data_IF_939389253278
#
_entry.id   IF_939389253278
#
_cell.length_a   1.000
_cell.length_b   1.000
_cell.length_c   1.000
_cell.angle_alpha   90.00
_cell.angle_beta   90.00
_cell.angle_gamma   90.00
#
_symmetry.space_group_name_H-M   'P 1'
#
loop_
_entity.id
_entity.type
_entity.pdbx_description
1 polymer ?
#
# COMPACT_ATOMS: atom_id res chain seq x y z
N UNK A 1 32.09 -78.07 -7.38
CA UNK A 1 32.75 -76.90 -7.25
C UNK A 1 31.62 -76.28 -6.94
N UNK A 2 30.78 -75.58 -5.68
CA UNK A 2 30.16 -74.52 -6.12
C UNK A 2 30.43 -73.31 -5.03
N UNK A 3 30.21 -72.25 -6.05
CA UNK A 3 30.60 -71.35 -5.10
C UNK A 3 29.59 -70.26 -5.26
N UNK A 4 29.50 -69.97 -3.32
CA UNK A 4 28.15 -68.86 -2.81
C UNK A 4 28.07 -67.95 -3.61
N UNK A 5 27.03 -67.41 -3.95
CA UNK A 5 26.78 -66.12 -4.28
C UNK A 5 26.41 -65.03 -3.34
N UNK A 6 27.46 -64.44 -3.00
CA UNK A 6 27.12 -63.35 -2.58
C UNK A 6 25.82 -62.06 -2.18
N UNK A 7 25.07 -62.19 -2.07
CA UNK A 7 23.96 -61.22 -2.23
C UNK A 7 24.16 -59.55 -1.31
N UNK A 8 25.08 -58.96 -1.91
CA UNK A 8 25.33 -57.13 -1.50
C UNK A 8 23.75 -56.57 -1.06
N UNK A 9 23.30 -56.91 0.10
CA UNK A 9 22.50 -55.78 -0.16
C UNK A 9 22.82 -54.36 0.32
N UNK A 10 22.05 -53.37 -0.90
CA UNK A 10 22.67 -52.22 -1.06
C UNK A 10 21.35 -51.78 -0.01
N UNK A 11 21.88 -50.69 0.83
CA UNK A 11 20.54 -50.06 1.52
C UNK A 11 21.42 -48.35 1.16
N UNK A 12 19.75 -48.18 0.49
CA UNK A 12 19.72 -47.06 0.09
C UNK A 12 19.57 -46.40 1.39
N UNK A 13 20.16 -45.66 1.72
CA UNK A 13 19.82 -44.55 2.49
C UNK A 13 19.14 -43.17 1.91
N UNK A 14 17.68 -42.86 1.86
CA UNK A 14 17.10 -42.01 1.60
C UNK A 14 17.04 -40.80 2.45
N UNK A 15 18.19 -39.51 2.91
CA UNK A 15 18.24 -38.31 3.75
C UNK A 15 17.08 -37.78 2.81
N UNK A 16 16.34 -37.82 3.99
CA UNK A 16 14.85 -36.48 3.77
C UNK A 16 15.41 -35.36 4.30
N UNK A 17 16.04 -34.60 3.61
CA UNK A 17 16.10 -32.96 3.41
C UNK A 17 14.49 -32.51 3.85
N UNK A 18 14.41 -32.23 5.22
CA UNK A 18 13.33 -31.82 5.54
C UNK A 18 13.36 -29.75 5.45
N UNK A 19 13.74 -29.34 3.99
CA UNK A 19 13.41 -27.79 3.97
C UNK A 19 12.61 -27.29 4.81
N UNK A 20 13.16 -26.90 6.00
CA UNK A 20 12.57 -26.41 6.99
C UNK A 20 12.07 -24.80 6.26
N UNK A 21 11.31 -24.68 5.74
CA UNK A 21 10.57 -23.17 5.12
C UNK A 21 10.38 -22.63 6.57
N UNK A 22 11.37 -21.96 7.06
CA UNK A 22 11.52 -20.64 8.40
C UNK A 22 10.75 -19.40 7.67
N UNK A 23 9.26 -19.51 7.16
CA UNK A 23 8.74 -18.65 6.77
C UNK A 23 9.20 -17.96 7.96
N UNK A 24 9.50 -16.59 7.33
CA UNK A 24 9.60 -15.47 8.09
C UNK A 24 8.70 -14.69 8.35
N UNK A 25 7.96 -14.99 9.80
CA UNK A 25 6.71 -14.29 10.13
C UNK A 25 7.44 -12.71 9.95
N UNK A 26 6.66 -12.13 8.95
CA UNK A 26 6.41 -10.69 9.28
C UNK A 26 6.06 -9.60 10.60
N UNK A 27 6.88 -9.82 11.77
CA UNK A 27 6.57 -9.18 12.56
C UNK A 27 6.26 -7.93 12.06
N UNK A 28 5.47 -7.28 12.01
CA UNK A 28 4.58 -5.54 12.01
C UNK A 28 4.41 -5.35 13.21
N UNK A 29 5.99 -5.08 13.30
CA UNK A 29 6.01 -3.99 14.56
C UNK A 29 5.33 -2.53 14.53
N UNK A 30 4.18 -2.95 15.06
CA UNK A 30 3.81 -1.09 15.26
C UNK A 30 4.49 -0.10 15.54
N UNK A 31 4.83 1.08 14.45
CA UNK A 31 5.93 1.86 14.72
C UNK A 31 4.49 2.96 15.57
N UNK A 32 4.66 3.02 16.84
CA UNK A 32 4.71 4.32 17.83
C UNK A 32 4.11 5.42 16.95
N UNK A 33 2.28 5.94 17.19
CA UNK A 33 1.60 6.46 16.44
C UNK A 33 1.28 6.53 14.94
N UNK A 34 1.83 5.25 14.29
CA UNK A 34 1.17 5.08 12.81
C UNK A 34 0.09 4.38 12.92
N UNK A 35 -0.66 4.95 12.46
CA UNK A 35 -2.00 3.99 12.52
C UNK A 35 -2.14 3.31 10.58
N UNK A 36 -2.34 2.21 10.56
CA UNK A 36 -2.36 1.35 9.30
C UNK A 36 -3.08 1.61 8.14
N UNK A 37 -3.10 2.20 7.18
CA UNK A 37 -3.78 2.56 6.06
C UNK A 37 -4.96 2.25 5.78
N UNK A 38 -5.23 0.65 6.11
CA UNK A 38 -6.17 -0.82 5.91
C UNK A 38 -6.53 -0.76 6.82
N UNK A 39 -6.78 -0.25 8.26
CA UNK A 39 -7.60 -0.03 9.06
C UNK A 39 -9.39 0.76 8.33
N UNK A 40 -9.96 -0.07 8.76
CA UNK A 40 -11.72 0.40 8.52
C UNK A 40 -12.23 1.55 9.25
N UNK A 41 -12.36 2.62 8.55
CA UNK A 41 -12.26 4.45 9.47
C UNK A 41 -13.80 4.27 9.34
N UNK A 42 -14.04 2.82 10.29
CA UNK A 42 -15.40 2.42 11.25
C UNK A 42 -16.29 3.42 10.68
N UNK A 43 -16.57 3.97 9.54
CA UNK A 43 -17.01 4.99 8.87
C UNK A 43 -18.59 3.77 8.02
N UNK A 44 -20.07 4.78 8.05
CA UNK A 44 -21.13 3.66 8.07
C UNK A 44 -21.64 4.48 6.78
N UNK A 45 -21.94 4.19 5.49
CA UNK A 45 -22.14 4.83 4.45
C UNK A 45 -23.97 4.26 4.20
N UNK A 46 -24.59 4.89 3.12
CA UNK A 46 -26.39 4.34 3.44
C UNK A 46 -26.19 3.16 2.09
N UNK A 47 -25.06 3.13 1.11
CA UNK A 47 -24.74 2.28 0.42
C UNK A 47 -24.05 0.72 1.31
N UNK A 48 -23.77 0.75 2.59
CA UNK A 48 -23.45 -0.48 3.11
C UNK A 48 -22.19 -0.56 2.97
N UNK A 49 -21.52 -2.00 3.03
CA UNK A 49 -20.15 -2.15 3.06
C UNK A 49 -19.94 -2.58 1.38
N UNK A 50 -20.62 -1.48 0.61
CA UNK A 50 -20.15 -2.19 -0.80
C UNK A 50 -18.85 -1.51 -1.13
N UNK A 51 -18.94 -0.17 -0.57
CA UNK A 51 -17.12 0.28 -0.37
C UNK A 51 -16.33 -0.05 0.56
N UNK A 52 -15.26 -1.18 0.67
CA UNK A 52 -14.16 -1.53 1.50
C UNK A 52 -13.68 -0.36 2.01
N UNK A 53 -13.11 -0.16 3.22
CA UNK A 53 -12.61 0.95 3.92
C UNK A 53 -13.15 2.00 4.10
N UNK A 54 -14.37 2.24 3.51
CA UNK A 54 -15.03 3.84 3.66
C UNK A 54 -14.33 4.63 2.88
N UNK A 55 -13.93 5.83 3.59
CA UNK A 55 -12.85 6.98 2.83
C UNK A 55 -11.73 6.47 2.56
N UNK A 56 -10.90 5.50 3.04
CA UNK A 56 -9.75 4.80 2.51
C UNK A 56 -9.44 4.08 0.72
N UNK A 57 -10.61 3.62 0.65
CA UNK A 57 -10.37 3.15 -0.75
C UNK A 57 -12.03 3.28 -1.56
N UNK A 58 -11.76 2.95 -2.62
CA UNK A 58 -12.90 3.30 -3.58
C UNK A 58 -12.69 1.72 -4.50
N UNK A 59 -13.28 0.74 -4.31
CA UNK A 59 -13.05 -0.24 -5.02
C UNK A 59 -13.02 -0.58 -6.44
N UNK A 60 -13.83 0.51 -7.16
CA UNK A 60 -14.61 0.37 -7.91
C UNK A 60 -13.83 1.30 -9.47
N UNK A 61 -12.67 1.61 -8.10
CA UNK A 61 -11.40 2.78 -9.17
C UNK A 61 -10.52 1.61 -9.68
N UNK A 62 -10.56 2.14 -11.37
CA UNK A 62 -9.77 1.16 -12.06
C UNK A 62 -8.07 1.92 -11.85
N UNK A 63 -7.63 2.54 -11.35
CA UNK A 63 -6.59 3.37 -11.14
C UNK A 63 -5.68 3.04 -10.13
N UNK A 64 -3.67 3.47 -10.72
CA UNK A 64 -3.20 2.99 -10.02
C UNK A 64 -3.04 4.12 -8.14
N UNK A 65 -2.99 3.00 -7.38
CA UNK A 65 -2.79 3.13 -5.69
C UNK A 65 -2.14 3.17 -5.20
N UNK A 66 -0.71 2.45 -5.98
CA UNK A 66 0.32 2.45 -5.25
C UNK A 66 1.54 1.68 -6.73
N UNK A 67 2.68 2.58 -6.41
CA UNK A 67 4.04 2.09 -7.80
C UNK A 67 5.33 1.74 -7.07
N UNK A 68 5.66 0.72 -7.50
CA UNK A 68 6.91 0.51 -7.12
C UNK A 68 7.90 1.34 -7.60
N UNK A 69 8.84 1.62 -7.51
CA UNK A 69 9.76 2.89 -8.04
C UNK A 69 11.48 2.04 -7.30
N UNK A 70 11.88 0.90 -8.86
CA UNK A 70 13.04 0.32 -8.39
C UNK A 70 14.56 0.96 -8.97
N UNK A 71 14.36 2.44 -8.98
CA UNK A 71 15.48 3.43 -8.41
C UNK A 71 15.77 3.79 -7.42
N UNK A 72 14.77 3.39 -6.23
CA UNK A 72 15.20 4.05 -4.89
C UNK A 72 14.85 2.93 -4.13
N UNK A 73 14.34 1.71 -5.02
CA UNK A 73 13.54 0.45 -4.01
C UNK A 73 12.68 0.51 -2.96
N UNK A 74 11.79 1.34 -3.52
CA UNK A 74 10.26 1.94 -2.73
C UNK A 74 8.96 1.64 -3.16
N UNK A 75 8.24 1.48 -2.35
CA UNK A 75 6.57 1.35 -2.98
C UNK A 75 6.11 2.83 -2.41
N UNK A 76 5.59 3.93 -3.54
CA UNK A 76 4.88 4.85 -3.00
C UNK A 76 3.19 4.47 -3.38
N UNK A 77 2.43 5.12 -2.28
CA UNK A 77 1.15 4.69 -2.17
C UNK A 77 0.34 5.51 -1.78
N UNK A 78 -0.88 5.93 -2.33
CA UNK A 78 -2.12 6.86 -1.77
C UNK A 78 -2.83 6.01 -1.65
N UNK A 79 -4.21 7.19 -0.38
CA UNK A 79 -5.16 6.40 0.16
C UNK A 79 -6.16 7.48 0.46
N UNK A 80 -7.01 7.56 0.78
CA UNK A 80 -8.39 8.15 1.78
C UNK A 80 -7.78 8.03 3.33
N UNK A 81 -8.15 8.99 3.76
CA UNK A 81 -8.27 9.02 5.82
C UNK A 81 -8.83 9.78 6.10
N UNK A 82 -8.84 10.38 7.55
CA UNK A 82 -9.96 10.78 8.16
C UNK A 82 -9.19 11.85 9.08
N UNK A 83 -9.67 12.92 10.29
CA UNK A 83 -9.08 13.45 11.13
C UNK A 83 -9.69 12.47 12.04
N UNK A 84 -10.33 11.65 12.10
CA UNK A 84 -11.26 10.94 13.24
C UNK A 84 -12.28 10.43 12.79
N UNK A 85 -12.44 8.81 13.63
CA UNK A 85 -12.92 7.99 13.37
C UNK A 85 -14.73 8.60 12.83
N UNK A 86 -15.20 9.50 13.30
CA UNK A 86 -16.79 10.34 13.81
C UNK A 86 -16.28 11.12 12.62
N UNK A 87 -15.60 11.80 11.94
CA UNK A 87 -15.21 12.45 10.80
C UNK A 87 -15.72 12.44 9.35
N UNK A 88 -16.19 12.37 8.44
CA UNK A 88 -16.89 12.00 7.16
C UNK A 88 -15.93 13.11 6.28
N UNK A 89 -14.86 13.59 6.55
CA UNK A 89 -13.73 14.84 6.23
C UNK A 89 -12.77 13.68 5.39
N UNK A 90 -12.77 13.67 3.73
CA UNK A 90 -11.38 13.00 3.52
C UNK A 90 -10.62 13.51 3.12
N UNK A 91 -9.43 12.96 3.92
CA UNK A 91 -8.04 13.59 3.42
C UNK A 91 -7.30 12.66 2.20
N UNK A 92 -6.70 13.02 1.70
CA UNK A 92 -6.06 12.65 0.56
C UNK A 92 -4.45 12.17 1.08
N UNK A 93 -4.33 10.95 1.31
CA UNK A 93 -3.08 10.37 1.84
C UNK A 93 -2.04 9.90 0.83
N UNK A 94 -0.65 9.99 1.15
CA UNK A 94 0.57 9.46 0.55
C UNK A 94 1.01 8.62 1.93
N UNK A 95 1.63 7.55 1.14
CA UNK A 95 3.24 6.87 2.08
C UNK A 95 4.08 6.17 1.52
N UNK A 96 5.30 5.75 1.83
CA UNK A 96 5.63 4.96 1.31
C UNK A 96 6.46 3.57 2.02
N UNK A 97 6.82 2.26 1.69
CA UNK A 97 7.50 1.53 1.85
C UNK A 97 8.69 1.51 1.17
N UNK A 98 9.74 1.48 2.31
CA UNK A 98 11.34 1.05 1.71
C UNK A 98 11.39 -0.66 1.96
N UNK A 99 11.94 -0.95 0.80
CA UNK A 99 11.91 -2.56 0.70
C UNK A 99 13.56 -3.09 1.67
N UNK A 100 14.42 -1.96 1.26
CA UNK A 100 15.99 -1.89 1.70
C UNK A 100 15.55 -1.85 3.82
N UNK A 101 14.89 -1.35 4.05
CA UNK A 101 14.53 -1.07 5.53
C UNK A 101 13.23 -2.09 6.09
N UNK A 102 12.28 -2.16 5.03
CA UNK A 102 11.32 -2.95 5.34
C UNK A 102 10.20 -2.25 6.08
N UNK A 103 10.80 -0.72 6.50
CA UNK A 103 9.58 0.08 6.70
C UNK A 103 8.67 1.03 6.23
N UNK A 104 7.62 1.69 6.88
CA UNK A 104 6.77 1.97 6.27
C UNK A 104 7.14 3.43 7.09
N UNK A 105 7.31 4.88 6.14
CA UNK A 105 7.45 6.21 6.35
C UNK A 105 5.97 6.78 7.06
N UNK A 106 6.05 7.45 8.52
CA UNK A 106 4.78 8.58 8.75
C UNK A 106 4.31 9.06 7.45
N UNK A 107 3.02 8.76 7.24
CA UNK A 107 2.31 9.29 5.77
C UNK A 107 1.73 10.79 6.32
N UNK A 108 1.75 11.24 5.00
CA UNK A 108 1.90 12.39 4.56
C UNK A 108 -0.05 13.26 4.37
N UNK A 109 -0.16 14.23 4.60
CA UNK A 109 -1.64 13.67 3.83
C UNK A 109 -0.91 15.62 2.96
N UNK A 110 -1.66 15.06 1.62
CA UNK A 110 -1.55 15.82 -0.04
C UNK A 110 -2.41 16.50 0.21
N UNK A 111 -3.78 16.23 0.27
CA UNK A 111 -4.67 17.44 -0.16
C UNK A 111 -6.17 17.30 1.46
N UNK A 112 -6.33 17.89 2.17
CA UNK A 112 -7.31 17.76 2.85
C UNK A 112 -8.73 18.62 1.71
N UNK A 113 -9.51 16.97 1.38
CA UNK A 113 -11.11 17.92 0.50
C UNK A 113 -12.11 18.57 0.79
N UNK A 114 -11.68 19.15 2.27
CA UNK A 114 -12.68 20.01 3.13
C UNK A 114 -14.11 19.62 3.17
N UNK A 115 -14.75 18.93 3.87
CA UNK A 115 -15.68 18.13 4.14
C UNK A 115 -16.37 17.70 3.22
N UNK A 116 -15.44 17.22 2.03
CA UNK A 116 -16.22 15.81 1.59
C UNK A 116 -16.26 14.22 2.22
N UNK A 117 -16.68 14.17 1.93
CA UNK A 117 -16.79 12.25 2.73
C UNK A 117 -17.25 11.46 1.46
N UNK A 118 -16.94 11.55 0.82
CA UNK A 118 -16.93 10.74 -0.82
C UNK A 118 -15.76 9.87 -1.18
N UNK A 119 -15.97 8.80 -1.14
CA UNK A 119 -14.58 7.85 -1.46
C UNK A 119 -14.19 7.95 -3.09
N UNK A 120 -15.13 8.48 -4.03
CA UNK A 120 -14.73 8.69 -5.25
C UNK A 120 -13.75 10.01 -5.53
N UNK A 121 -13.25 10.79 -4.54
CA UNK A 121 -12.22 11.90 -4.46
C UNK A 121 -11.32 11.22 -3.81
N UNK A 122 -11.39 9.85 -3.60
CA UNK A 122 -9.78 9.83 -3.18
C UNK A 122 -8.89 9.73 -4.24
N UNK A 123 -7.52 9.88 -3.99
CA UNK A 123 -6.45 9.86 -4.81
C UNK A 123 -5.62 8.71 -5.92
N UNK A 124 -5.44 9.04 -7.20
CA UNK A 124 -5.01 7.87 -7.18
C UNK A 124 -3.32 8.76 -7.52
N UNK A 125 -2.06 7.68 -8.24
CA UNK A 125 -0.19 8.09 -8.04
C UNK A 125 -0.03 7.93 -9.65
N UNK A 126 1.21 8.82 -9.78
CA UNK A 126 1.86 8.17 -10.96
C UNK A 126 3.22 8.77 -10.55
N UNK A 127 4.07 8.11 -10.81
CA UNK A 127 5.90 8.76 -11.13
C UNK A 127 6.34 8.93 -12.38
N UNK A 128 6.55 9.92 -12.57
CA UNK A 128 6.85 10.47 -14.16
C UNK A 128 8.32 10.17 -14.09
N UNK A 129 9.02 10.05 -15.56
CA UNK A 129 10.06 9.85 -16.16
C UNK A 129 11.77 10.40 -15.47
N UNK A 130 10.75 11.64 -14.65
CA UNK A 130 12.18 12.66 -13.75
C UNK A 130 12.18 11.80 -12.56
N UNK A 131 11.24 11.00 -11.90
CA UNK A 131 11.02 10.42 -10.56
C UNK A 131 9.86 11.39 -9.83
N UNK A 132 9.47 12.69 -10.46
CA UNK A 132 8.58 13.17 -9.66
C UNK A 132 7.41 12.49 -9.47
N UNK A 133 6.64 12.35 -8.09
CA UNK A 133 5.32 11.97 -7.80
C UNK A 133 4.46 12.71 -7.95
N UNK A 134 3.35 12.46 -8.72
CA UNK A 134 2.26 12.86 -9.08
C UNK A 134 0.89 12.40 -8.56
N UNK A 135 0.32 13.50 -7.83
CA UNK A 135 -0.90 12.48 -7.08
C UNK A 135 -2.26 13.37 -7.73
N UNK A 136 -3.11 12.53 -8.11
CA UNK A 136 -4.30 13.01 -8.74
C UNK A 136 -5.51 12.98 -7.87
N UNK A 137 -5.78 14.14 -7.48
CA UNK A 137 -7.08 13.69 -6.69
C UNK A 137 -8.62 14.12 -7.29
N UNK A 138 -9.63 13.48 -7.23
CA UNK A 138 -10.60 13.34 -8.33
C UNK A 138 -12.07 14.02 -7.66
N UNK A 139 -12.56 14.72 -8.37
CA UNK A 139 -13.61 15.37 -8.69
C UNK A 139 -14.84 15.01 -9.06
N UNK A 140 -16.12 15.73 -8.78
CA UNK A 140 -17.38 15.19 -9.73
C UNK A 140 -18.31 16.57 -10.47
N UNK A 141 -17.66 16.02 -11.60
CA UNK A 141 -18.23 17.15 -12.66
C UNK A 141 -18.16 18.91 -12.27
N UNK A 142 -19.23 19.75 -12.00
CA UNK A 142 -19.02 21.02 -11.80
C UNK A 142 -18.99 21.00 -9.84
N UNK A 143 -19.54 20.01 -9.56
CA UNK A 143 -19.78 20.42 -7.63
C UNK A 143 -18.56 20.43 -7.23
N UNK A 144 -17.85 19.67 -7.21
CA UNK A 144 -16.66 18.94 -6.70
C UNK A 144 -15.06 19.42 -7.30
N UNK A 145 -14.49 20.34 -7.42
CA UNK A 145 -12.98 20.30 -8.18
C UNK A 145 -12.26 18.62 -7.90
N UNK A 146 -11.58 18.64 -9.12
CA UNK A 146 -10.26 17.97 -8.87
C UNK A 146 -9.25 18.43 -8.89
N UNK A 147 -8.03 17.50 -8.28
CA UNK A 147 -6.72 18.76 -8.04
C UNK A 147 -5.42 18.06 -8.31
N UNK A 148 -4.29 18.38 -8.80
CA UNK A 148 -3.27 17.51 -9.17
C UNK A 148 -2.18 18.31 -8.38
N UNK A 149 -1.51 17.43 -7.99
CA UNK A 149 -0.13 17.95 -7.26
C UNK A 149 0.89 17.08 -7.70
N UNK A 150 2.03 17.46 -7.25
CA UNK A 150 3.63 17.16 -7.59
C UNK A 150 4.57 17.00 -6.39
N UNK A 151 5.16 16.05 -6.33
CA UNK A 151 6.12 15.98 -5.41
C UNK A 151 7.26 17.31 -5.86
N UNK A 152 7.95 18.07 -4.49
CA UNK A 152 8.41 18.89 -4.58
C UNK A 152 10.36 18.48 -5.28
N UNK A 153 10.34 17.17 -4.69
CA UNK A 153 11.80 16.07 -4.78
C UNK A 153 11.47 15.03 -5.49
N UNK A 154 12.27 14.42 -7.05
CA UNK A 154 12.39 13.09 -7.07
C UNK A 154 12.12 12.16 -5.66
N UNK A 155 11.35 10.64 -5.92
CA UNK A 155 11.23 10.23 -5.34
C UNK A 155 11.05 10.15 -3.70
N UNK A 156 10.08 11.40 -3.66
CA UNK A 156 10.21 11.90 -1.87
C UNK A 156 8.84 12.43 -1.82
N UNK A 157 8.24 12.15 -0.93
CA UNK A 157 6.84 12.33 -0.40
C UNK A 157 6.93 13.46 0.37
N UNK A 158 8.53 13.97 0.90
CA UNK A 158 8.69 15.25 1.60
C UNK A 158 7.61 16.17 1.82
N UNK A 159 6.97 16.50 0.17
CA UNK A 159 6.20 18.15 0.10
C UNK A 159 5.47 17.88 -1.40
N UNK A 160 4.38 18.39 -1.89
CA UNK A 160 3.94 18.97 -2.66
C UNK A 160 3.29 20.15 -2.93
N UNK A 161 3.28 20.05 -4.42
CA UNK A 161 3.26 21.58 -4.74
C UNK A 161 1.49 21.23 -5.73
N UNK A 162 0.33 22.07 -5.35
CA UNK A 162 -0.03 22.32 -6.03
C UNK A 162 -0.51 22.98 -7.66
N UNK A 163 -0.77 21.56 -8.79
CA UNK A 163 -0.73 22.27 -10.13
C UNK A 163 -2.05 22.64 -10.58
#
# INVERSE_FOLDING_TARGET
MNYPLYKKNIFLIITLMVIDGTGQSLENKKIAGYKPIWFELNQKYEYGDKYSGALSTYTAKHHPLAIYADEVDKTFFVYGGTKSPKSKHLLCMIGEYDHSSGLLSQPLVVCDKMGVDDPHDNPSILIDDQGFIWVFVSGRGKVRMGFKYKSKKPYSIEGFEKI
#
